data_IF_146158231673
#
_entry.id   IF_146158231673
#
_cell.length_a   1.000
_cell.length_b   1.000
_cell.length_c   1.000
_cell.angle_alpha   90.00
_cell.angle_beta   90.00
_cell.angle_gamma   90.00
#
_symmetry.space_group_name_H-M   'P 1'
#
loop_
_entity.id
_entity.type
_entity.pdbx_description
1 polymer ?
#
# COMPACT_ATOMS: atom_id res chain seq x y z
N UNK A 1 -50.12 21.70 -21.17
CA UNK A 1 -50.10 20.20 -20.66
C UNK A 1 -48.19 20.00 -20.91
N UNK A 2 -47.00 20.55 -20.95
CA UNK A 2 -45.96 20.37 -21.19
C UNK A 2 -45.47 20.61 -19.66
N UNK A 3 -46.01 21.12 -18.99
CA UNK A 3 -45.67 21.43 -17.54
C UNK A 3 -45.57 20.34 -16.44
N UNK A 4 -46.73 19.25 -16.47
CA UNK A 4 -47.33 18.22 -15.88
C UNK A 4 -46.31 17.25 -16.19
N UNK A 5 -45.00 16.86 -17.67
CA UNK A 5 -45.01 16.02 -17.97
C UNK A 5 -43.10 16.23 -17.12
N UNK A 6 -42.83 17.19 -16.84
CA UNK A 6 -41.33 17.51 -16.31
C UNK A 6 -41.43 16.59 -14.52
N UNK A 7 -42.85 16.83 -14.32
CA UNK A 7 -42.51 16.81 -12.83
C UNK A 7 -42.50 14.93 -13.03
N UNK A 8 -42.74 14.37 -13.73
CA UNK A 8 -43.21 12.99 -13.48
C UNK A 8 -41.40 12.31 -13.95
N UNK A 9 -40.77 13.11 -15.09
CA UNK A 9 -39.10 13.17 -15.51
C UNK A 9 -38.50 12.89 -14.22
N UNK A 10 -38.83 13.96 -12.84
CA UNK A 10 -37.93 14.39 -11.93
C UNK A 10 -38.43 13.03 -11.06
N UNK A 11 -39.60 12.64 -10.74
CA UNK A 11 -39.46 11.48 -9.95
C UNK A 11 -38.83 9.96 -10.20
N UNK A 12 -39.06 9.67 -11.53
CA UNK A 12 -37.99 8.99 -12.07
C UNK A 12 -36.80 8.73 -11.94
N UNK A 13 -36.05 9.88 -12.43
CA UNK A 13 -35.07 10.10 -11.81
C UNK A 13 -34.17 10.09 -10.34
N UNK A 14 -35.41 10.42 -9.65
CA UNK A 14 -35.06 10.16 -7.94
C UNK A 14 -35.57 8.79 -7.60
N UNK A 15 -36.40 8.21 -8.72
CA UNK A 15 -36.58 7.19 -7.83
C UNK A 15 -35.27 5.72 -8.17
N UNK A 16 -34.83 5.96 -9.39
CA UNK A 16 -33.71 5.37 -9.77
C UNK A 16 -32.17 5.92 -9.12
N UNK A 17 -32.01 6.82 -8.53
CA UNK A 17 -30.99 7.25 -7.64
C UNK A 17 -30.98 6.11 -6.42
N UNK A 18 -31.93 5.77 -5.97
CA UNK A 18 -31.91 5.10 -4.93
C UNK A 18 -31.84 3.22 -5.24
N UNK A 19 -31.14 2.86 -6.49
CA UNK A 19 -30.10 1.87 -6.71
C UNK A 19 -28.44 2.12 -6.35
N UNK A 20 -28.36 1.86 -5.07
CA UNK A 20 -26.87 2.10 -4.44
C UNK A 20 -26.17 0.98 -5.49
N UNK A 21 -25.11 2.02 -6.64
CA UNK A 21 -24.30 0.92 -6.92
C UNK A 21 -23.02 0.41 -5.87
N UNK A 22 -23.45 -1.07 -5.97
CA UNK A 22 -22.39 -2.14 -5.29
C UNK A 22 -21.42 -1.45 -5.37
N UNK A 23 -20.34 -0.69 -3.50
CA UNK A 23 -19.38 -0.19 -3.66
C UNK A 23 -18.33 -0.76 -3.96
N UNK A 24 -17.83 -0.61 -5.54
CA UNK A 24 -16.29 -1.31 -5.98
C UNK A 24 -15.68 -0.99 -5.15
N UNK A 25 -15.44 -0.50 -4.03
CA UNK A 25 -14.55 -1.19 -2.51
C UNK A 25 -15.36 -2.09 -1.78
N UNK A 26 -16.07 -2.55 -2.36
CA UNK A 26 -16.29 -3.90 -1.21
C UNK A 26 -15.78 -4.87 -1.67
N UNK A 27 -14.74 -5.06 -2.79
CA UNK A 27 -14.61 -6.61 -3.47
C UNK A 27 -13.46 -7.32 -2.95
N UNK A 28 -12.60 -6.32 -2.12
CA UNK A 28 -11.34 -6.82 -1.61
C UNK A 28 -11.11 -6.40 -0.19
N UNK A 29 -12.36 -6.01 0.53
CA UNK A 29 -11.78 -6.06 1.97
C UNK A 29 -11.62 -6.57 3.04
N UNK A 30 -11.59 -7.97 2.87
CA UNK A 30 -11.44 -9.01 3.22
C UNK A 30 -9.56 -9.00 3.23
N UNK A 31 -9.31 -8.88 2.35
CA UNK A 31 -7.68 -9.23 1.44
C UNK A 31 -7.51 -7.90 2.82
N UNK A 32 -7.78 -6.13 2.48
CA UNK A 32 -7.21 -5.30 2.95
C UNK A 32 -6.90 -5.40 4.36
N UNK A 33 -8.15 -6.31 5.26
CA UNK A 33 -8.12 -6.18 5.94
C UNK A 33 -6.79 -7.15 6.40
N UNK A 34 -7.16 -8.40 6.43
CA UNK A 34 -6.10 -9.68 6.92
C UNK A 34 -4.53 -8.89 6.41
N UNK A 35 -4.42 -8.42 5.13
CA UNK A 35 -2.67 -7.50 4.86
C UNK A 35 -2.54 -6.96 6.26
N UNK A 36 -3.20 -5.74 6.36
CA UNK A 36 -3.11 -4.97 7.48
C UNK A 36 -2.46 -5.31 8.95
N UNK A 37 -3.58 -6.79 9.32
CA UNK A 37 -2.57 -7.63 10.24
C UNK A 37 -1.41 -8.12 9.90
N UNK A 38 -1.58 -8.96 9.14
CA UNK A 38 -0.16 -9.76 8.96
C UNK A 38 1.02 -8.31 8.92
N UNK A 39 1.26 -7.42 8.75
CA UNK A 39 1.94 -6.14 8.48
C UNK A 39 2.31 -5.57 10.20
N UNK A 40 1.00 -5.58 10.93
CA UNK A 40 1.15 -5.79 12.29
C UNK A 40 1.91 -5.97 12.88
N UNK A 41 1.49 -7.87 12.51
CA UNK A 41 2.16 -8.93 13.16
C UNK A 41 3.76 -8.94 12.95
N UNK A 42 4.34 -8.47 11.78
CA UNK A 42 5.90 -8.46 11.21
C UNK A 42 6.04 -7.51 12.22
N UNK A 43 5.46 -6.20 12.27
CA UNK A 43 6.00 -5.12 13.49
C UNK A 43 6.37 -5.60 14.85
N UNK A 44 5.19 -6.17 15.13
CA UNK A 44 5.29 -6.87 16.60
C UNK A 44 6.59 -7.70 17.04
N UNK A 45 6.77 -8.27 15.69
CA UNK A 45 7.54 -9.59 15.71
C UNK A 45 9.15 -8.64 15.79
N UNK A 46 9.75 -7.56 14.95
CA UNK A 46 10.33 -6.71 14.99
C UNK A 46 10.74 -6.64 16.54
N UNK A 47 9.59 -5.78 16.90
CA UNK A 47 9.44 -5.22 18.29
C UNK A 47 10.45 -6.40 19.49
N UNK A 48 9.30 -7.55 19.46
CA UNK A 48 9.61 -8.78 19.96
C UNK A 48 11.20 -8.81 20.07
N UNK A 49 11.70 -9.41 18.51
CA UNK A 49 13.07 -9.23 18.41
C UNK A 49 14.10 -8.46 19.08
N UNK A 50 13.58 -7.27 18.68
CA UNK A 50 14.23 -5.83 19.48
C UNK A 50 14.84 -5.78 20.88
N UNK A 51 13.63 -6.32 21.62
CA UNK A 51 13.43 -6.30 23.47
C UNK A 51 14.48 -7.97 23.73
N UNK A 52 14.24 -8.83 22.73
CA UNK A 52 15.14 -10.22 22.91
C UNK A 52 16.70 -9.54 23.41
N UNK A 53 16.86 -8.84 22.42
CA UNK A 53 18.03 -8.35 22.33
C UNK A 53 18.48 -7.21 22.82
N UNK A 54 17.26 -6.67 24.14
CA UNK A 54 17.50 -5.51 25.11
C UNK A 54 18.39 -4.18 24.36
N UNK A 55 17.64 -4.31 22.89
CA UNK A 55 17.61 -2.98 22.60
C UNK A 55 16.34 -1.93 22.31
N UNK A 56 16.21 -1.28 23.20
CA UNK A 56 14.92 -0.61 23.62
C UNK A 56 14.69 0.54 22.53
N UNK A 57 15.85 1.11 22.17
CA UNK A 57 16.22 1.85 20.92
C UNK A 57 15.29 1.70 19.48
N UNK A 58 15.53 0.60 19.71
CA UNK A 58 14.81 0.21 17.92
C UNK A 58 13.62 -0.60 18.46
N UNK A 59 13.05 -1.39 19.59
CA UNK A 59 12.06 -1.75 19.65
C UNK A 59 11.02 -0.57 19.84
N UNK A 60 11.19 0.88 20.79
CA UNK A 60 10.56 1.66 20.32
C UNK A 60 10.32 2.73 18.85
N UNK A 61 11.56 2.10 17.91
CA UNK A 61 11.19 2.54 16.68
C UNK A 61 9.84 1.98 16.29
N UNK A 62 10.20 0.12 16.46
CA UNK A 62 9.90 -0.51 15.68
C UNK A 62 8.23 -0.70 15.92
N UNK A 63 7.80 -0.78 17.70
CA UNK A 63 6.12 0.00 17.73
C UNK A 63 6.24 1.17 17.60
N UNK A 64 6.41 2.28 17.33
CA UNK A 64 6.16 3.62 16.31
C UNK A 64 5.76 3.45 14.51
N UNK A 65 6.80 2.96 13.79
CA UNK A 65 6.24 2.61 12.58
C UNK A 65 4.60 1.42 12.76
N UNK A 66 4.91 0.36 14.10
CA UNK A 66 3.70 -0.37 13.82
C UNK A 66 2.62 0.30 14.43
N UNK A 67 2.11 0.93 15.52
CA UNK A 67 1.19 1.80 16.12
C UNK A 67 0.99 2.56 14.86
N UNK A 68 2.20 3.49 14.06
CA UNK A 68 1.45 4.53 13.02
C UNK A 68 0.32 3.71 12.05
N UNK A 69 1.29 2.34 11.52
CA UNK A 69 0.93 1.47 10.32
C UNK A 69 -0.64 1.60 10.70
N UNK A 70 -1.02 0.77 11.61
CA UNK A 70 -1.97 -0.03 12.32
C UNK A 70 -2.87 1.49 12.60
N UNK A 71 -2.79 2.86 13.01
CA UNK A 71 -3.76 4.02 13.52
C UNK A 71 -3.93 4.73 12.22
N UNK A 72 -3.58 4.36 10.89
CA UNK A 72 -3.72 4.91 9.64
C UNK A 72 -4.73 3.94 9.09
N UNK A 73 -4.64 2.54 9.04
CA UNK A 73 -5.59 2.08 8.89
C UNK A 73 -7.33 1.94 10.10
N UNK A 74 -7.18 2.58 11.26
CA UNK A 74 -8.11 2.04 11.76
C UNK A 74 -9.77 2.44 11.92
N UNK A 75 -9.89 3.59 10.80
CA UNK A 75 -11.05 3.70 10.29
C UNK A 75 -11.74 2.51 9.53
N UNK A 76 -10.94 2.05 8.95
CA UNK A 76 -11.35 0.80 8.23
C UNK A 76 -11.65 -0.47 8.49
N UNK A 77 -10.50 -0.35 9.69
CA UNK A 77 -10.73 -1.84 10.51
C UNK A 77 -12.27 -1.81 11.41
N UNK A 78 -12.43 -0.63 11.74
CA UNK A 78 -13.50 -0.51 12.74
C UNK A 78 -14.81 -0.61 11.69
N UNK A 79 -14.83 -0.55 10.05
CA UNK A 79 -15.97 -0.88 9.34
C UNK A 79 -16.15 -2.47 9.35
N UNK A 80 -14.99 -3.53 9.87
CA UNK A 80 -14.98 -4.83 9.84
C UNK A 80 -15.45 -5.02 10.92
N UNK A 81 -14.20 -4.99 12.22
CA UNK A 81 -14.48 -5.41 13.39
C UNK A 81 -13.96 -4.40 14.43
N UNK A 82 -15.22 -3.43 14.66
CA UNK A 82 -14.65 -2.54 15.44
C UNK A 82 -14.51 -3.28 17.31
N UNK A 83 -14.53 -3.83 17.91
CA UNK A 83 -14.44 -4.32 19.13
C UNK A 83 -12.94 -4.78 18.76
N UNK A 84 -12.65 -5.83 17.97
CA UNK A 84 -11.26 -6.28 17.96
C UNK A 84 -10.26 -4.93 17.36
N UNK A 85 -10.76 -3.86 16.87
CA UNK A 85 -9.92 -2.93 16.11
C UNK A 85 -9.85 -2.03 17.36
N UNK A 86 -10.55 -1.85 17.84
CA UNK A 86 -10.43 -0.82 19.08
C UNK A 86 -9.39 -1.68 20.38
N UNK A 87 -9.78 -2.95 20.85
CA UNK A 87 -9.09 -3.61 21.52
C UNK A 87 -7.46 -3.84 20.99
N UNK A 88 -7.02 -4.25 20.01
CA UNK A 88 -5.90 -4.11 19.37
C UNK A 88 -5.24 -2.47 19.33
N UNK A 89 -5.71 -1.36 18.83
CA UNK A 89 -5.19 -0.38 18.63
C UNK A 89 -4.45 0.12 20.47
N UNK A 90 -5.09 -0.01 21.70
CA UNK A 90 -5.21 -0.16 22.65
C UNK A 90 -3.78 -0.77 23.26
N UNK A 91 -4.22 -2.05 23.12
CA UNK A 91 -2.93 -3.05 23.01
C UNK A 91 -1.36 -2.55 22.51
N UNK A 92 -1.55 -2.18 21.48
CA UNK A 92 -0.52 -1.51 20.47
C UNK A 92 0.63 -0.32 21.34
N UNK A 93 -0.77 0.51 21.89
CA UNK A 93 -0.08 2.35 22.31
C UNK A 93 -0.27 1.79 23.77
N UNK A 94 -0.59 0.44 24.57
CA UNK A 94 0.07 0.39 26.19
C UNK A 94 1.52 -0.52 26.01
N UNK A 95 1.84 -1.32 24.53
CA UNK A 95 2.78 -1.66 24.56
C UNK A 95 3.77 -0.84 24.33
N UNK A 96 3.86 0.31 23.22
CA UNK A 96 4.38 1.24 23.08
C UNK A 96 5.00 2.20 24.47
N UNK A 97 3.86 2.64 24.88
CA UNK A 97 4.13 3.11 26.62
C UNK A 97 5.34 1.84 27.12
N UNK A 98 4.65 0.87 27.35
CA UNK A 98 5.63 0.21 28.31
C UNK A 98 7.02 0.10 27.72
N UNK A 99 7.48 0.05 26.21
CA UNK A 99 8.63 0.31 26.16
C UNK A 99 9.40 1.54 26.51
N UNK A 100 8.48 2.49 26.52
CA UNK A 100 9.24 4.25 26.28
C UNK A 100 9.24 4.13 27.97
N UNK A 101 8.83 3.53 28.79
CA UNK A 101 8.89 3.38 30.40
C UNK A 101 10.06 2.45 30.66
N UNK A 102 10.49 1.32 29.61
CA UNK A 102 11.80 0.30 29.71
C UNK A 102 11.30 -0.77 31.18
N UNK A 103 9.78 -0.85 30.85
CA UNK A 103 9.41 -1.82 31.66
C UNK A 103 10.01 -3.14 31.29
N UNK A 104 10.11 -4.36 32.08
CA UNK A 104 10.81 -5.62 31.50
C UNK A 104 11.14 -5.99 30.54
N UNK A 105 11.73 -6.76 29.88
CA UNK A 105 11.23 -7.21 28.44
C UNK A 105 10.89 -8.70 28.54
N UNK A 106 10.42 -9.24 29.84
CA UNK A 106 9.66 -10.51 29.80
C UNK A 106 8.23 -9.99 29.59
N UNK A 107 7.86 -8.86 31.01
CA UNK A 107 6.35 -8.05 30.62
C UNK A 107 6.08 -7.81 29.61
N UNK A 108 7.18 -7.12 28.85
CA UNK A 108 6.36 -6.66 26.93
C UNK A 108 6.66 -7.91 26.43
N UNK A 109 7.50 -9.01 26.41
CA UNK A 109 7.55 -10.07 25.48
C UNK A 109 5.90 -10.87 25.57
N UNK A 110 5.39 -10.85 27.22
CA UNK A 110 4.31 -11.87 27.52
C UNK A 110 3.01 -10.35 26.87
N UNK A 111 3.23 -9.33 26.61
CA UNK A 111 2.53 -8.41 26.36
C UNK A 111 2.20 -8.76 24.44
N UNK A 112 3.08 -9.17 23.91
CA UNK A 112 3.18 -9.30 22.44
C UNK A 112 2.60 -10.82 22.28
N UNK A 113 3.00 -11.59 22.86
CA UNK A 113 2.33 -13.02 22.40
C UNK A 113 0.78 -13.07 22.22
N UNK A 114 0.36 -12.59 23.15
CA UNK A 114 -1.81 -12.65 22.87
C UNK A 114 -1.58 -11.98 21.79
N UNK A 115 -1.11 -11.11 21.60
CA UNK A 115 -1.49 -10.03 20.45
C UNK A 115 -0.65 -10.76 19.24
N UNK A 116 0.47 -11.42 19.46
CA UNK A 116 0.64 -12.29 17.82
C UNK A 116 -0.30 -13.57 17.91
N UNK A 117 -0.56 -14.10 18.93
CA UNK A 117 -1.56 -15.82 18.56
C UNK A 117 -2.96 -14.85 17.93
N UNK A 118 -3.27 -13.92 18.52
CA UNK A 118 -4.80 -13.20 18.24
C UNK A 118 -4.46 -12.81 16.34
N UNK A 119 -3.41 -12.32 15.96
CA UNK A 119 -3.53 -11.71 15.05
C UNK A 119 -3.38 -13.22 14.08
N UNK A 120 -2.53 -14.12 14.35
CA UNK A 120 -2.95 -15.86 13.64
C UNK A 120 -3.98 -16.16 13.13
N UNK A 121 -5.18 -16.14 14.08
CA UNK A 121 -6.21 -17.04 14.21
C UNK A 121 -7.18 -15.99 12.77
N UNK A 122 -7.16 -14.99 12.52
CA UNK A 122 -7.39 -14.39 11.26
C UNK A 122 -7.26 -15.05 9.92
N UNK A 123 -8.03 -16.03 9.43
CA UNK A 123 -7.98 -16.49 7.80
C UNK A 123 -7.69 -15.60 7.08
N UNK A 124 -6.26 -16.65 6.61
CA UNK A 124 -5.70 -15.75 4.96
C UNK A 124 -6.87 -15.87 4.05
N UNK A 125 -7.24 -14.79 3.59
CA UNK A 125 -8.12 -14.01 2.55
C UNK A 125 -7.93 -15.20 1.27
N UNK A 126 -9.46 -15.29 0.32
CA UNK A 126 -9.69 -15.73 -0.30
C UNK A 126 -8.16 -15.74 -1.59
N UNK A 127 -8.42 -14.11 -1.82
CA UNK A 127 -7.22 -14.09 -2.55
C UNK A 127 -5.86 -13.27 -2.35
N UNK A 128 -4.75 -14.63 -2.23
CA UNK A 128 -3.28 -13.87 -1.49
C UNK A 128 -2.76 -13.49 -2.68
N UNK A 129 -3.09 -13.39 -3.93
CA UNK A 129 -2.51 -12.04 -4.83
C UNK A 129 -2.57 -10.84 -4.27
N UNK A 130 -3.96 -10.72 -3.83
CA UNK A 130 -3.89 -8.84 -3.70
C UNK A 130 -3.22 -8.71 -2.11
N UNK A 131 -3.22 -9.94 -1.08
CA UNK A 131 -2.52 -9.83 -0.11
C UNK A 131 -0.80 -9.56 -0.15
N UNK A 132 -0.68 -10.29 -0.85
CA UNK A 132 0.84 -9.82 -1.18
C UNK A 132 1.01 -8.90 -1.94
N UNK A 133 -0.07 -8.34 -2.51
CA UNK A 133 0.14 -6.78 -3.64
C UNK A 133 0.23 -5.65 -2.74
N UNK A 134 -0.44 -5.70 -1.41
CA UNK A 134 -0.22 -4.89 -0.13
C UNK A 134 0.63 -5.04 0.67
N UNK A 135 0.82 -6.05 0.98
CA UNK A 135 2.05 -6.18 1.58
C UNK A 135 3.53 -5.24 0.88
N UNK A 136 3.57 -5.84 -0.79
CA UNK A 136 4.45 -5.03 -1.27
C UNK A 136 4.46 -3.33 -1.02
N UNK A 137 3.12 -3.25 -1.29
CA UNK A 137 2.67 -1.22 -1.06
C UNK A 137 3.28 -0.42 0.13
N UNK A 138 3.06 -1.52 1.26
CA UNK A 138 4.14 -1.36 2.58
C UNK A 138 5.55 -1.23 2.70
N UNK A 139 6.22 -2.34 1.61
CA UNK A 139 7.21 -2.47 1.18
C UNK A 139 8.05 -0.94 0.96
N UNK A 140 7.12 -0.45 0.03
CA UNK A 140 7.86 0.59 -0.78
C UNK A 140 8.17 1.44 -0.23
N UNK A 141 6.87 2.00 0.54
CA UNK A 141 6.49 3.21 1.68
C UNK A 141 7.89 3.11 2.68
N UNK A 142 7.98 1.99 3.34
CA UNK A 142 9.19 1.90 4.47
C UNK A 142 10.43 1.65 3.60
N UNK A 143 10.43 1.08 2.29
CA UNK A 143 12.00 1.48 1.69
C UNK A 143 12.18 2.92 1.13
N UNK A 144 11.07 3.72 0.48
CA UNK A 144 11.63 5.29 0.84
C UNK A 144 11.67 6.06 2.03
N UNK A 145 11.20 5.55 3.33
CA UNK A 145 11.64 5.91 4.45
C UNK A 145 12.78 5.50 4.59
N UNK A 146 13.27 4.60 4.48
CA UNK A 146 14.95 4.16 4.65
C UNK A 146 15.74 5.35 3.94
N UNK A 147 15.38 5.39 2.71
CA UNK A 147 16.30 6.17 1.61
C UNK A 147 16.52 7.26 2.14
N UNK A 148 15.17 8.52 2.37
CA UNK A 148 14.98 10.07 2.99
C UNK A 148 15.82 9.86 4.42
N UNK A 149 15.49 8.70 5.22
CA UNK A 149 15.86 9.18 6.80
C UNK A 149 16.76 8.21 6.99
N UNK A 150 17.58 7.78 5.97
CA UNK A 150 18.22 7.00 6.64
C UNK A 150 18.25 5.52 7.66
N UNK A 151 16.91 5.47 7.87
CA UNK A 151 16.35 4.38 9.04
C UNK A 151 16.67 3.22 9.01
N UNK A 152 17.22 2.35 9.66
CA UNK A 152 18.12 1.44 9.50
C UNK A 152 16.60 0.35 10.16
N UNK A 153 15.67 0.75 10.89
CA UNK A 153 14.53 0.06 11.03
C UNK A 153 13.29 0.21 10.30
N UNK A 154 13.47 1.02 9.45
CA UNK A 154 12.57 0.81 8.15
C UNK A 154 13.30 0.24 7.21
N UNK A 155 14.68 -0.52 6.93
CA UNK A 155 15.03 -1.10 6.18
C UNK A 155 14.56 -2.71 6.44
N UNK A 156 14.71 -2.93 7.71
CA UNK A 156 14.72 -4.00 8.38
C UNK A 156 13.28 -4.39 8.26
N UNK A 157 12.36 -3.34 8.42
CA UNK A 157 10.76 -3.57 7.75
C UNK A 157 10.50 -4.21 6.54
N UNK A 158 11.23 -3.29 5.61
CA UNK A 158 11.20 -3.38 4.14
C UNK A 158 11.91 -4.56 4.45
N UNK A 159 12.65 -5.68 4.46
CA UNK A 159 13.61 -7.00 4.44
C UNK A 159 12.27 -7.69 4.79
N UNK A 160 11.35 -7.90 6.19
CA UNK A 160 10.70 -8.68 6.33
C UNK A 160 9.27 -8.55 6.17
N UNK A 161 8.87 -7.30 5.50
CA UNK A 161 7.80 -7.31 4.82
C UNK A 161 7.73 -8.14 3.06
N UNK A 162 9.35 -7.74 2.69
CA UNK A 162 9.68 -8.59 1.43
C UNK A 162 9.60 -10.11 1.48
N UNK A 163 10.27 -10.37 2.62
CA UNK A 163 10.12 -12.28 3.04
C UNK A 163 8.85 -12.83 3.21
N UNK A 164 8.11 -12.12 4.01
CA UNK A 164 6.72 -12.49 4.06
C UNK A 164 5.63 -12.37 2.73
N UNK A 165 6.20 -11.14 2.06
CA UNK A 165 5.37 -11.48 0.81
C UNK A 165 5.33 -12.71 -0.16
N UNK A 166 6.85 -13.18 -0.22
CA UNK A 166 7.42 -14.07 -1.22
C UNK A 166 6.91 -15.48 -0.01
N UNK A 167 6.71 -15.52 1.57
CA UNK A 167 6.12 -16.83 1.98
C UNK A 167 4.52 -16.95 1.93
N UNK A 168 4.12 -15.92 1.42
CA UNK A 168 2.49 -15.53 1.18
C UNK A 168 2.73 -15.96 0.07
N UNK A 169 2.95 -15.76 -0.77
CA UNK A 169 2.70 -15.95 -2.40
C UNK A 169 3.29 -17.50 -2.86
N UNK A 170 4.28 -18.13 -1.90
CA UNK A 170 4.10 -19.57 -1.97
C UNK A 170 3.64 -20.57 -1.41
N UNK A 171 2.27 -20.19 -0.56
CA UNK A 171 1.07 -20.90 -0.34
C UNK A 171 0.13 -20.79 -1.17
N UNK A 172 0.43 -20.39 -1.99
CA UNK A 172 -0.47 -20.35 -3.48
C UNK A 172 0.22 -21.19 -4.37
N UNK A 173 -0.70 -21.96 -5.35
CA UNK A 173 0.23 -22.71 -6.22
C UNK A 173 -0.64 -21.95 -7.47
N UNK A 174 0.96 -21.11 -8.15
CA UNK A 174 0.47 -20.62 -9.47
C UNK A 174 0.13 -21.43 -10.17
N UNK A 175 -0.20 -21.63 -11.63
CA UNK A 175 -1.06 -22.55 -12.06
C UNK A 175 0.07 -22.33 -13.98
N UNK A 176 -0.10 -20.85 -13.90
CA UNK A 176 0.92 -20.55 -14.99
C UNK A 176 2.28 -20.33 -14.95
N UNK A 177 3.25 -21.62 -15.08
CA UNK A 177 4.45 -21.48 -15.09
C UNK A 177 5.45 -20.23 -15.47
N UNK A 178 4.61 -19.61 -16.60
CA UNK A 178 5.45 -18.83 -16.95
C UNK A 178 5.12 -17.05 -16.15
N UNK A 179 3.63 -17.12 -15.62
CA UNK A 179 3.61 -16.24 -14.78
C UNK A 179 4.77 -16.47 -13.57
N UNK A 180 4.57 -17.59 -13.19
CA UNK A 180 5.47 -18.12 -11.87
C UNK A 180 7.31 -17.85 -12.06
N UNK A 181 7.93 -18.17 -13.44
CA UNK A 181 8.90 -17.60 -13.56
C UNK A 181 9.46 -16.32 -13.26
N UNK A 182 8.73 -15.55 -14.17
CA UNK A 182 8.52 -14.15 -14.38
C UNK A 182 8.63 -13.40 -13.13
N UNK A 183 7.40 -13.87 -12.04
CA UNK A 183 7.10 -13.05 -10.57
C UNK A 183 8.35 -14.17 -9.72
N UNK A 184 9.19 -14.46 -9.94
CA UNK A 184 10.75 -15.38 -9.51
C UNK A 184 11.68 -14.72 -9.72
N UNK A 185 11.58 -14.27 -11.05
CA UNK A 185 12.37 -13.50 -12.06
C UNK A 185 12.81 -11.83 -10.94
N UNK A 186 11.67 -11.04 -11.10
CA UNK A 186 11.38 -9.90 -10.79
C UNK A 186 11.86 -9.76 -9.23
N UNK A 187 11.13 -10.76 -7.90
CA UNK A 187 11.49 -11.07 -6.77
C UNK A 187 13.23 -10.76 -6.42
N UNK A 188 13.48 -11.70 -7.47
CA UNK A 188 14.79 -11.79 -7.39
C UNK A 188 16.00 -10.42 -7.71
N UNK A 189 15.31 -9.33 -8.64
CA UNK A 189 15.65 -8.40 -8.83
C UNK A 189 15.47 -7.33 -8.16
N UNK A 190 14.32 -7.66 -7.59
CA UNK A 190 14.10 -6.88 -6.00
C UNK A 190 14.76 -6.87 -4.72
N UNK A 191 14.83 -8.14 -4.47
CA UNK A 191 16.29 -8.35 -3.52
C UNK A 191 17.62 -8.07 -3.70
N UNK A 192 17.69 -7.81 -4.44
CA UNK A 192 19.36 -7.62 -5.09
C UNK A 192 19.31 -6.07 -4.79
N UNK A 193 17.96 -5.67 -5.67
CA UNK A 193 17.98 -3.50 -5.64
C UNK A 193 17.95 -3.38 -3.93
N UNK A 194 17.21 -4.33 -3.45
CA UNK A 194 17.15 -3.71 -1.90
C UNK A 194 18.30 -3.89 -0.80
N UNK A 195 19.19 -5.17 -1.55
CA UNK A 195 20.55 -5.33 -0.70
C UNK A 195 21.23 -4.53 -1.40
N UNK A 196 21.02 -4.18 -2.47
CA UNK A 196 22.53 -3.16 -2.47
C UNK A 196 21.86 -1.67 -2.38
N UNK A 197 20.86 -1.25 -1.71
CA UNK A 197 20.43 0.07 -1.20
C UNK A 197 20.47 1.20 -2.17
N UNK A 198 19.92 -0.03 -3.81
CA UNK A 198 19.44 0.77 -4.64
C UNK A 198 18.31 1.97 -4.59
N UNK A 199 18.35 3.16 -5.88
CA UNK A 199 17.40 3.98 -5.38
C UNK A 199 16.57 3.93 -5.03
N UNK A 200 15.09 4.30 -4.62
CA UNK A 200 13.59 4.25 -4.55
C UNK A 200 13.12 3.91 -5.70
N UNK A 201 13.37 4.49 -6.99
CA UNK A 201 12.63 4.75 -8.00
C UNK A 201 13.38 2.66 -8.62
N UNK A 202 13.83 2.68 -8.83
CA UNK A 202 14.65 1.10 -8.90
C UNK A 202 13.41 0.33 -8.38
N UNK A 203 13.72 0.13 -7.02
CA UNK A 203 12.71 -0.41 -6.52
C UNK A 203 11.06 -0.60 -6.78
N UNK A 204 10.84 0.61 -6.48
CA UNK A 204 9.49 0.94 -6.80
C UNK A 204 8.79 0.49 -8.26
N UNK A 205 9.51 0.20 -8.99
CA UNK A 205 9.36 -0.09 -10.52
C UNK A 205 9.53 -1.88 -10.54
N UNK A 206 10.36 -2.44 -9.43
CA UNK A 206 10.24 -3.95 -9.58
C UNK A 206 8.97 -4.32 -8.41
N UNK A 207 8.23 -3.16 -7.41
CA UNK A 207 7.45 -3.47 -6.92
C UNK A 207 5.88 -3.22 -7.69
N UNK A 208 5.81 -2.22 -8.24
CA UNK A 208 4.89 -2.39 -9.56
C UNK A 208 4.59 -3.45 -10.17
N UNK A 209 5.61 -3.73 -11.04
CA UNK A 209 5.69 -4.85 -11.93
C UNK A 209 5.47 -6.02 -11.29
N UNK A 210 5.64 -6.36 -10.38
CA UNK A 210 4.81 -7.63 -9.68
C UNK A 210 3.90 -7.78 -9.33
N UNK A 211 3.44 -6.11 -8.76
CA UNK A 211 1.93 -6.32 -8.30
C UNK A 211 0.87 -6.24 -9.60
N UNK A 212 1.28 -5.55 -10.49
CA UNK A 212 0.48 -5.42 -11.92
C UNK A 212 0.29 -6.95 -12.39
N UNK A 213 1.48 -7.95 -12.17
CA UNK A 213 1.53 -9.15 -12.73
C UNK A 213 0.59 -10.23 -11.82
N UNK A 214 0.78 -9.98 -10.55
CA UNK A 214 0.10 -10.56 -9.37
C UNK A 214 -1.80 -10.09 -9.27
N UNK A 215 -2.14 -9.41 -9.15
CA UNK A 215 -3.27 -8.71 -9.58
C UNK A 215 -4.10 -9.05 -11.20
N UNK A 216 -3.35 -9.45 -11.73
CA UNK A 216 -3.87 -9.94 -13.32
C UNK A 216 -4.83 -8.63 -13.87
N UNK A 217 -4.31 -7.21 -13.38
CA UNK A 217 -4.78 -5.81 -13.77
C UNK A 217 -4.70 -6.13 -15.19
N UNK A 218 -5.36 -6.43 -16.44
CA UNK A 218 -5.56 -5.09 -17.25
C UNK A 218 -6.40 -4.60 -16.72
N UNK A 219 -6.43 -3.22 -16.53
CA UNK A 219 -7.02 -2.33 -16.03
C UNK A 219 -7.15 -2.73 -14.46
N UNK A 220 -6.95 -1.63 -13.51
CA UNK A 220 -6.92 -1.50 -12.47
C UNK A 220 -8.09 -0.29 -13.29
N UNK A 221 -9.73 -0.09 -12.48
CA UNK A 221 -10.23 1.30 -12.37
C UNK A 221 -9.38 2.39 -11.58
N UNK A 222 -8.65 3.01 -12.51
CA UNK A 222 -8.03 4.22 -12.13
C UNK A 222 -9.32 5.01 -12.65
N UNK A 223 -9.61 6.03 -11.77
CA UNK A 223 -10.55 6.84 -12.18
C UNK A 223 -9.70 7.45 -13.20
N UNK A 224 -9.71 7.57 -14.71
CA UNK A 224 -8.81 7.92 -15.48
C UNK A 224 -9.63 8.73 -15.63
N UNK A 225 -10.56 9.45 -15.38
CA UNK A 225 -10.86 11.03 -15.89
C UNK A 225 -10.50 11.68 -14.29
N UNK A 226 -9.88 11.40 -13.04
CA UNK A 226 -9.49 11.68 -12.41
C UNK A 226 -7.77 12.00 -12.61
N UNK A 227 -7.11 10.74 -13.19
CA UNK A 227 -5.75 11.03 -13.14
C UNK A 227 -5.37 12.18 -14.58
N UNK A 228 -6.34 12.71 -15.52
CA UNK A 228 -6.57 13.36 -16.34
C UNK A 228 -6.39 14.86 -15.35
N UNK A 229 -6.99 14.76 -14.59
CA UNK A 229 -7.76 16.29 -13.60
C UNK A 229 -6.39 16.15 -12.80
N UNK A 230 -5.59 15.36 -12.08
CA UNK A 230 -4.42 15.67 -11.54
C UNK A 230 -3.03 15.36 -12.23
N UNK A 231 -2.75 15.21 -13.11
CA UNK A 231 -1.76 15.62 -14.32
C UNK A 231 -1.98 17.11 -14.79
N UNK A 232 -3.15 17.19 -15.07
CA UNK A 232 -3.20 18.82 -14.84
C UNK A 232 -3.12 19.51 -13.96
N UNK A 233 -3.02 19.46 -12.97
CA UNK A 233 -3.17 20.23 -11.78
C UNK A 233 -1.61 20.37 -11.45
N UNK A 234 -0.89 18.87 -11.30
CA UNK A 234 0.70 18.84 -11.45
C UNK A 234 1.62 20.19 -12.54
N UNK A 235 1.24 19.98 -13.61
CA UNK A 235 1.63 20.27 -14.93
C UNK A 235 1.20 21.97 -14.56
N UNK A 236 0.10 22.89 -13.99
CA UNK A 236 -0.18 23.78 -13.26
C UNK A 236 0.32 24.37 -12.28
N UNK A 237 1.36 23.55 -11.72
CA UNK A 237 1.78 23.55 -10.45
C UNK A 237 3.55 23.73 -10.92
N UNK A 238 4.37 22.71 -11.56
CA UNK A 238 5.14 22.59 -12.42
C UNK A 238 5.35 24.14 -13.30
N UNK A 239 4.42 24.58 -13.91
CA UNK A 239 4.30 25.92 -14.42
C UNK A 239 4.58 27.16 -13.51
N UNK A 240 3.76 26.94 -12.20
CA UNK A 240 4.48 27.59 -11.25
C UNK A 240 5.95 28.20 -10.88
N UNK A 241 6.32 26.73 -10.69
CA UNK A 241 7.50 26.48 -9.93
C UNK A 241 8.37 26.97 -11.09
N UNK A 242 8.26 26.24 -12.14
CA UNK A 242 9.31 26.89 -13.54
C UNK A 242 9.29 28.32 -13.42
N UNK A 243 8.47 29.03 -13.54
CA UNK A 243 8.19 30.71 -13.10
C UNK A 243 8.74 31.37 -12.47
N UNK A 244 8.68 30.77 -10.98
CA UNK A 244 9.29 30.90 -9.83
C UNK A 244 10.49 30.99 -9.81
N UNK A 245 11.51 30.24 -10.97
CA UNK A 245 12.73 29.59 -10.75
C UNK A 245 13.45 28.15 -10.07
N UNK A 246 11.75 27.94 -9.09
CA UNK A 246 12.10 26.51 -8.38
C UNK A 246 12.63 25.44 -9.40
N UNK A 247 13.34 25.15 -10.00
CA UNK A 247 13.34 23.99 -10.86
C UNK A 247 13.94 22.63 -10.20
N UNK A 248 13.65 22.32 -8.56
CA UNK A 248 13.70 21.35 -8.22
C UNK A 248 12.23 20.85 -7.60
N UNK A 249 11.42 21.53 -7.57
CA UNK A 249 10.47 21.62 -6.92
C UNK A 249 9.30 21.09 -8.79
N UNK A 250 9.68 21.48 -9.74
CA UNK A 250 9.51 21.78 -10.54
C UNK A 250 9.51 20.44 -11.92
N UNK A 251 10.93 20.05 -10.94
CA UNK A 251 11.48 18.81 -11.72
C UNK A 251 10.23 17.44 -10.70
N UNK A 252 10.06 17.44 -9.31
CA UNK A 252 9.44 16.31 -8.69
C UNK A 252 8.11 16.42 -9.21
N UNK A 253 7.66 17.57 -9.32
CA UNK A 253 6.04 17.83 -10.02
C UNK A 253 5.64 17.15 -11.85
N UNK A 254 7.11 17.07 -12.38
CA UNK A 254 7.16 16.50 -13.54
C UNK A 254 7.30 14.85 -13.42
N UNK A 255 8.15 14.58 -12.68
CA UNK A 255 8.10 13.14 -12.67
C UNK A 255 7.01 12.70 -12.06
N UNK A 256 6.40 13.38 -10.94
CA UNK A 256 4.68 12.45 -10.75
C UNK A 256 3.70 13.00 -11.84
N UNK A 257 3.71 13.53 -12.32
CA UNK A 257 2.84 14.09 -13.59
C UNK A 257 3.22 12.70 -14.92
N UNK A 258 4.19 11.97 -14.45
CA UNK A 258 4.71 11.56 -15.75
C UNK A 258 4.77 10.36 -15.50
N UNK A 259 5.66 9.62 -14.25
CA UNK A 259 5.85 8.73 -13.96
C UNK A 259 4.59 8.05 -12.60
N UNK A 260 3.88 8.84 -12.34
CA UNK A 260 3.18 8.52 -10.93
C UNK A 260 1.74 8.38 -11.88
N UNK A 261 1.26 9.21 -12.70
CA UNK A 261 0.22 9.30 -13.47
C UNK A 261 -0.03 9.18 -14.30
N UNK A 262 0.96 9.30 -15.73
CA UNK A 262 0.51 9.61 -17.61
C UNK A 262 0.79 8.25 -17.14
N UNK A 263 2.41 7.50 -16.97
CA UNK A 263 2.46 6.12 -17.55
C UNK A 263 0.96 5.49 -17.46
N UNK A 264 -0.02 5.25 -16.51
CA UNK A 264 -0.95 4.46 -16.48
C UNK A 264 -1.67 4.74 -17.62
N UNK A 265 -1.90 5.60 -18.48
CA UNK A 265 -2.57 6.02 -19.48
C UNK A 265 -2.17 5.64 -21.05
N UNK A 266 -0.46 5.34 -21.14
CA UNK A 266 0.13 5.15 -22.19
C UNK A 266 -0.87 3.93 -22.75
N UNK A 267 -1.03 2.82 -22.37
CA UNK A 267 -1.30 1.95 -22.62
C UNK A 267 -3.00 2.06 -23.48
N UNK A 268 -3.64 2.66 -23.06
CA UNK A 268 -4.80 3.31 -23.47
C UNK A 268 -5.18 4.10 -24.83
N UNK A 269 -3.66 5.15 -24.28
CA UNK A 269 -3.88 5.97 -25.34
C UNK A 269 -3.02 5.44 -26.67
N UNK A 270 -1.98 4.23 -26.49
CA UNK A 270 -1.29 3.38 -27.97
C UNK A 270 -2.42 2.54 -28.51
N UNK A 271 -3.11 1.99 -27.48
CA UNK A 271 -4.50 1.33 -28.75
C UNK A 271 -5.43 2.10 -29.23
N UNK A 272 -5.53 3.34 -29.01
CA UNK A 272 -6.39 3.83 -29.54
C UNK A 272 -5.95 4.75 -30.48
N UNK A 273 -4.57 5.55 -30.12
CA UNK A 273 -3.65 6.65 -31.03
C UNK A 273 -2.29 6.29 -30.63
N UNK A 274 -1.63 5.27 -31.33
CA UNK A 274 -0.13 5.24 -31.32
C UNK A 274 0.83 6.10 -31.34
N UNK A 275 0.47 7.10 -32.43
CA UNK A 275 0.61 8.47 -33.10
C UNK A 275 0.50 9.75 -31.93
N UNK A 276 -0.66 9.46 -31.29
CA UNK A 276 -0.99 10.85 -30.40
C UNK A 276 0.40 10.19 -29.26
N UNK A 277 -0.08 8.99 -28.66
CA UNK A 277 1.31 8.91 -27.47
C UNK A 277 2.75 9.09 -27.80
N UNK A 278 2.99 8.69 -29.07
CA UNK A 278 4.77 9.19 -29.51
C UNK A 278 4.65 10.67 -29.50
N UNK A 279 3.50 11.47 -29.66
CA UNK A 279 3.91 12.76 -29.87
C UNK A 279 4.02 13.74 -28.28
N UNK A 280 3.20 12.96 -27.61
CA UNK A 280 2.75 13.45 -25.68
C UNK A 280 4.45 12.98 -25.40
N UNK A 281 5.50 11.97 -25.26
CA UNK A 281 7.03 11.25 -24.65
C UNK A 281 8.05 12.38 -25.25
N UNK A 282 7.58 13.15 -26.53
CA UNK A 282 8.43 14.01 -27.19
C UNK A 282 8.59 15.47 -26.86
#
# INVERSE_FOLDING_TARGET
MQLKFYWYLIIVVFALGLFSTPNVYAQNEQENYVSTLIITGIGLELTKQALLDDNYDSAEKYSTLTNNFYGKNIQFLRTIDSDFSDNMHIELLDLHSGILSKSTPSDLINQINPLQETLSLVPLGENLNIIVAFILSETDEQYQMFIQHQTDESYFMTLSLLDHSKIVLNQYSIPDERLKLELDSFFSDLDKSVANKSNFVAVGNLITAIQRDLLQTETIAIDKANLYEVIRNLYSELFIAVNSNDYSTAEELAIEAYLENFEYLESDIEKVDESLLNSLEL
#
